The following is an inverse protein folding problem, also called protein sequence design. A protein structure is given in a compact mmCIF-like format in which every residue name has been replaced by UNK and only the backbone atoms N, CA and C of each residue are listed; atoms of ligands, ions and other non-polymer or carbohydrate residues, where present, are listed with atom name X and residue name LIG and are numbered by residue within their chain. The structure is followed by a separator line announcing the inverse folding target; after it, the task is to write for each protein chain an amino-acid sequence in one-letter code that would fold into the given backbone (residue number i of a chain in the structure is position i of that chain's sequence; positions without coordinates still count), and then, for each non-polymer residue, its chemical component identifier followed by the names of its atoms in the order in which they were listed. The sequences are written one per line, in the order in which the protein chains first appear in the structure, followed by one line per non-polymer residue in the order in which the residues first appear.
data_IF_793872724814
#
_entry.id   IF_793872724814
#
_cell.length_a   1.000
_cell.length_b   1.000
_cell.length_c   1.000
_cell.angle_alpha   90.00
_cell.angle_beta   90.00
_cell.angle_gamma   90.00
#
_symmetry.space_group_name_H-M   'P 1'
#
loop_
_entity.id
_entity.type
_entity.pdbx_description
1 polymer ?
#
# COMPACT_ATOMS: atom_id res chain seq x y z
N UNK A 1 -6.55 -7.85 -16.97
CA UNK A 1 -5.92 -6.64 -16.95
C UNK A 1 -6.20 -5.45 -16.50
N UNK A 2 -7.66 -4.94 -16.12
CA UNK A 2 -7.27 -3.83 -15.26
C UNK A 2 -7.18 -4.44 -13.58
N UNK A 3 -7.29 -5.83 -13.25
CA UNK A 3 -6.85 -6.15 -11.85
C UNK A 3 -5.30 -6.00 -11.74
N UNK A 4 -4.69 -6.11 -12.70
CA UNK A 4 -3.36 -6.43 -11.91
C UNK A 4 -2.49 -4.42 -11.60
N UNK A 5 -3.28 -3.47 -12.93
CA UNK A 5 -2.94 -2.32 -12.16
C UNK A 5 -3.50 -1.93 -11.40
N UNK A 6 -4.87 -2.00 -10.76
CA UNK A 6 -5.34 -1.70 -9.57
C UNK A 6 -4.64 -2.39 -8.52
N UNK A 7 -4.48 -3.22 -8.79
CA UNK A 7 -3.99 -4.51 -7.48
C UNK A 7 -2.60 -3.98 -6.83
N UNK A 8 -1.68 -3.45 -8.23
CA UNK A 8 -0.62 -2.92 -7.77
C UNK A 8 -0.46 -1.74 -7.62
N UNK A 9 -1.80 -0.97 -7.66
CA UNK A 9 -1.98 0.78 -7.60
C UNK A 9 -1.87 0.73 -5.86
N UNK A 10 -2.74 -0.31 -5.43
CA UNK A 10 -3.39 -0.80 -3.67
C UNK A 10 -1.86 -1.27 -2.94
N UNK A 11 -1.42 -1.48 -3.58
CA UNK A 11 -0.19 -2.14 -3.22
C UNK A 11 0.60 -1.26 -2.64
N UNK A 12 1.12 -0.27 -3.68
CA UNK A 12 2.33 0.65 -3.83
C UNK A 12 1.45 1.83 -2.37
N UNK A 13 -0.08 1.83 -2.35
CA UNK A 13 -0.42 2.87 -1.29
C UNK A 13 -0.62 2.45 0.09
N UNK A 14 -0.22 1.25 -0.12
CA UNK A 14 -0.38 0.60 1.40
C UNK A 14 1.30 0.67 1.95
N UNK A 15 2.14 0.44 0.85
CA UNK A 15 3.75 0.88 1.47
C UNK A 15 4.02 2.39 1.59
N UNK A 16 3.70 3.22 0.89
CA UNK A 16 3.06 4.55 0.57
C UNK A 16 3.15 4.95 2.35
N UNK A 17 1.54 4.50 2.66
CA UNK A 17 1.09 4.59 3.88
C UNK A 17 1.60 4.28 5.08
N UNK A 18 1.82 3.10 5.36
CA UNK A 18 2.83 2.59 6.35
C UNK A 18 4.10 3.49 6.45
N UNK A 19 5.15 3.81 4.91
CA UNK A 19 5.92 4.93 5.23
C UNK A 19 5.45 6.58 6.35
N UNK A 20 4.57 6.41 5.81
CA UNK A 20 3.79 8.06 6.03
C UNK A 20 3.42 7.70 7.41
N UNK A 21 2.82 6.75 8.04
CA UNK A 21 2.69 6.30 9.72
C UNK A 21 4.07 6.40 10.53
N UNK A 22 5.42 5.27 9.70
CA UNK A 22 6.60 5.90 10.17
C UNK A 22 7.29 6.58 10.52
N UNK A 23 7.00 8.19 9.07
CA UNK A 23 7.98 9.49 9.45
C UNK A 23 7.55 10.51 10.61
N UNK A 24 7.24 9.73 11.70
CA UNK A 24 6.70 10.42 13.05
C UNK A 24 5.82 11.43 13.93
N UNK A 25 5.31 12.33 11.88
CA UNK A 25 4.41 13.19 12.16
C UNK A 25 3.06 12.70 12.46
N UNK A 26 2.46 11.91 13.51
CA UNK A 26 1.71 11.03 14.21
C UNK A 26 1.84 11.18 15.67
N UNK A 27 2.58 12.74 15.65
CA UNK A 27 1.78 13.40 16.99
C UNK A 27 0.66 13.86 17.31
N UNK A 28 -0.59 13.49 16.27
CA UNK A 28 -1.57 13.02 16.72
C UNK A 28 -2.46 11.81 16.78
N UNK A 29 -2.59 10.95 18.14
CA UNK A 29 -3.34 9.73 18.09
C UNK A 29 -3.82 9.80 17.05
N UNK A 30 -5.07 10.01 16.35
CA UNK A 30 -5.85 10.30 15.68
C UNK A 30 -5.59 10.04 14.81
N UNK A 31 -4.54 10.65 13.70
CA UNK A 31 -4.26 10.76 12.33
C UNK A 31 -3.80 9.01 12.04
N UNK A 32 -2.91 8.94 13.03
CA UNK A 32 -2.06 7.47 13.34
C UNK A 32 -3.20 6.53 13.12
N UNK A 33 -4.49 6.76 13.79
CA UNK A 33 -5.70 5.82 13.67
C UNK A 33 -6.45 5.83 12.82
N UNK A 34 -6.23 6.65 12.12
CA UNK A 34 -7.20 6.92 10.85
C UNK A 34 -6.21 6.37 9.92
N UNK A 35 -5.13 6.54 9.22
CA UNK A 35 -4.22 6.53 8.28
C UNK A 35 -4.17 4.58 8.52
N UNK A 36 -4.04 3.90 9.92
CA UNK A 36 -4.43 2.43 10.10
C UNK A 36 -5.73 1.90 9.67
N UNK A 37 -6.65 2.33 9.75
CA UNK A 37 -7.64 2.04 9.33
C UNK A 37 -8.01 2.24 7.54
N UNK A 38 -7.41 3.10 7.05
CA UNK A 38 -7.21 3.17 5.74
C UNK A 38 -6.61 2.10 5.06
N UNK A 39 -5.53 1.62 5.66
CA UNK A 39 -4.84 0.75 5.47
C UNK A 39 -5.03 -0.70 5.52
N UNK A 40 -5.78 -0.49 6.32
CA UNK A 40 -6.53 -2.45 6.94
C UNK A 40 -7.59 -1.95 5.65
N UNK A 41 -8.58 -1.17 5.56
CA UNK A 41 -9.87 -1.07 4.36
C UNK A 41 -8.88 -1.21 2.83
N UNK A 42 -8.22 -0.68 2.55
CA UNK A 42 -7.25 -0.87 1.03
C UNK A 42 -6.81 -2.35 0.99
N UNK A 43 -6.41 -3.07 2.31
CA UNK A 43 -6.08 -4.55 2.36
C UNK A 43 -7.38 -4.85 2.15
N UNK A 44 -8.03 -5.00 2.89
CA UNK A 44 -9.83 -5.46 2.55
C UNK A 44 -10.12 -5.51 1.12
N UNK A 45 -10.37 -4.53 0.38
CA UNK A 45 -10.24 -4.33 -1.24
C UNK A 45 -9.61 -5.26 -1.95
N UNK A 46 -8.48 -5.34 -1.76
CA UNK A 46 -7.43 -6.01 -2.81
C UNK A 46 -7.99 -7.36 -2.42
N UNK A 47 -8.78 -8.24 -1.56
CA UNK A 47 -9.38 -9.27 -1.59
C UNK A 47 -10.67 -9.47 -2.42
N UNK A 48 -11.35 -8.63 -2.79
CA UNK A 48 -12.20 -8.45 -3.94
C UNK A 48 -12.17 -8.38 -5.12
N UNK A 49 -11.26 -7.47 -5.55
CA UNK A 49 -10.48 -7.26 -6.57
C UNK A 49 -10.36 -8.26 -7.40
N UNK A 50 -10.13 -9.63 -6.93
CA UNK A 50 -9.98 -10.75 -8.17
C UNK A 50 -10.90 -11.64 -8.49
N UNK A 51 -12.01 -11.36 -7.32
CA UNK A 51 -13.54 -11.83 -7.82
C UNK A 51 -14.10 -11.09 -8.77
N UNK A 52 -14.04 -9.67 -8.32
CA UNK A 52 -14.59 -8.54 -9.11
C UNK A 52 -14.01 -8.50 -10.52
N UNK A 53 -12.28 -8.49 -11.13
CA UNK A 53 -12.36 -8.72 -12.22
C UNK A 53 -12.90 -10.15 -13.12
N UNK A 54 -13.23 -10.88 -12.41
CA UNK A 54 -13.61 -12.23 -13.24
C UNK A 54 -15.35 -11.64 -13.67
N UNK A 55 -16.04 -10.80 -12.72
CA UNK A 55 -17.41 -10.54 -12.60
C UNK A 55 -17.56 -9.44 -13.71
N UNK A 56 -16.53 -8.55 -13.56
CA UNK A 56 -17.00 -7.18 -14.17
C UNK A 56 -17.20 -7.40 -15.79
N UNK A 57 -17.36 -8.64 -16.49
CA UNK A 57 -17.31 -9.11 -17.99
C UNK A 57 -18.94 -9.03 -18.53
N UNK A 58 -19.50 -9.82 -16.84
CA UNK A 58 -20.74 -10.23 -17.12
C UNK A 58 -21.83 -9.44 -16.08
N UNK A 59 -21.58 -8.16 -15.28
CA UNK A 59 -21.96 -7.60 -14.01
C UNK A 59 -21.76 -6.67 -13.98
N UNK A 60 -22.34 -5.43 -14.93
CA UNK A 60 -22.32 -3.97 -14.71
C UNK A 60 -22.27 -3.30 -13.42
N UNK A 61 -22.85 -4.18 -12.75
CA UNK A 61 -22.87 -3.90 -10.89
C UNK A 61 -21.49 -3.54 -10.66
N UNK A 62 -20.92 -5.16 -10.72
CA UNK A 62 -19.96 -5.25 -10.49
C UNK A 62 -18.43 -3.95 -11.19
N UNK A 63 -18.52 -4.17 -12.55
CA UNK A 63 -18.00 -3.00 -12.40
C UNK A 63 -17.88 -1.53 -12.59
N UNK A 64 -19.33 -1.38 -12.08
CA UNK A 64 -19.12 -0.14 -11.40
C UNK A 64 -18.71 -0.14 -10.12
N UNK A 65 -18.68 -1.18 -9.44
CA UNK A 65 -18.07 -1.23 -8.28
C UNK A 65 -17.19 -0.70 -8.14
N UNK A 66 -16.12 -1.26 -8.94
CA UNK A 66 -14.21 -1.04 -9.51
C UNK A 66 -14.06 0.41 -9.85
N UNK A 67 -15.06 0.93 -10.91
CA UNK A 67 -15.18 2.40 -10.79
C UNK A 67 -14.86 2.94 -9.73
N UNK A 68 -15.92 3.04 -8.73
CA UNK A 68 -15.95 3.47 -7.80
C UNK A 68 -14.75 2.98 -6.92
N UNK A 69 -14.31 2.17 -6.53
CA UNK A 69 -13.11 2.00 -5.90
C UNK A 69 -12.04 2.67 -6.58
N UNK A 70 -11.58 2.69 -8.04
CA UNK A 70 -10.88 2.94 -8.76
C UNK A 70 -10.58 4.69 -8.18
N UNK A 71 -11.76 5.36 -8.24
CA UNK A 71 -12.00 6.98 -7.93
C UNK A 71 -11.17 7.26 -6.72
N UNK A 72 -11.66 5.99 -5.66
CA UNK A 72 -11.18 6.55 -4.19
C UNK A 72 -9.57 5.99 -3.96
N UNK A 73 -9.21 4.83 -4.82
CA UNK A 73 -7.92 5.41 -4.99
C UNK A 73 -6.86 6.21 -5.26
N UNK A 74 -7.45 6.83 -6.22
CA UNK A 74 -6.62 8.10 -6.64
C UNK A 74 -7.03 9.04 -5.75
N UNK A 75 -8.11 9.29 -4.87
CA UNK A 75 -8.20 10.12 -3.85
C UNK A 75 -7.19 10.06 -3.03
N UNK A 76 -6.93 8.77 -3.00
CA UNK A 76 -6.04 8.36 -1.45
C UNK A 76 -4.13 8.76 -1.76
N UNK A 77 -4.19 8.44 -3.19
CA UNK A 77 -2.52 8.95 -3.68
C UNK A 77 -2.49 10.39 -3.93
N UNK A 78 -3.34 11.01 -4.20
CA UNK A 78 -3.46 12.63 -4.23
C UNK A 78 -3.16 13.16 -2.52
N UNK A 79 -4.07 12.50 -1.87
CA UNK A 79 -3.81 12.60 -0.04
C UNK A 79 -2.60 12.79 0.25
N UNK A 80 -1.82 11.66 -0.12
CA UNK A 80 -0.58 10.72 0.29
C UNK A 80 0.63 11.99 -0.11
N UNK A 81 0.35 12.23 -1.60
CA UNK A 81 1.01 13.29 -2.47
C UNK A 81 0.85 14.27 -1.33
N UNK A 82 -0.31 14.78 -1.04
CA UNK A 82 -0.39 16.27 -0.39
C UNK A 82 0.54 16.59 0.65
N UNK A 83 0.40 15.02 1.42
CA UNK A 83 0.79 15.02 2.86
C UNK A 83 2.46 14.97 2.44
N UNK A 84 3.27 14.05 1.64
CA UNK A 84 4.46 14.00 1.51
C UNK A 84 5.01 15.29 1.04
N UNK A 85 4.43 16.13 0.16
CA UNK A 85 4.98 17.33 -0.08
C UNK A 85 4.91 18.34 1.14
N UNK A 86 4.09 18.04 1.97
CA UNK A 86 4.04 19.33 3.03
C UNK A 86 5.42 18.89 4.44
N UNK A 87 5.49 17.42 4.59
CA UNK A 87 6.37 17.06 5.13
C UNK A 87 7.95 17.80 4.40
N UNK A 88 7.97 17.69 3.29
CA UNK A 88 9.31 17.85 2.46
C UNK A 88 9.47 19.93 2.83
N UNK A 89 8.20 20.05 2.39
CA UNK A 89 8.52 21.89 2.76
C UNK A 89 8.76 21.65 3.74
N UNK A 90 8.24 21.37 4.91
CA UNK A 90 8.85 21.91 6.09
C UNK A 90 10.08 21.53 6.46
N UNK A 91 10.58 20.35 6.01
CA UNK A 91 12.20 19.74 5.87
C UNK A 91 12.88 21.32 5.47
N UNK A 92 12.40 21.45 4.30
CA UNK A 92 12.97 22.97 3.23
C UNK A 92 13.31 23.88 4.53
N UNK A 93 12.00 24.28 4.88
CA UNK A 93 11.52 25.53 5.42
C UNK A 93 12.56 25.47 6.69
N UNK A 94 12.49 24.19 7.84
CA UNK A 94 13.05 24.36 8.84
C UNK A 94 14.62 24.35 8.95
N UNK A 95 15.26 23.63 7.47
CA UNK A 95 16.89 23.65 7.12
C UNK A 95 17.31 25.00 6.74
N UNK A 96 16.31 25.43 6.11
CA UNK A 96 16.55 27.62 5.45
C UNK A 96 16.38 28.15 6.39
N UNK A 97 16.76 28.17 7.72
CA UNK A 97 16.95 29.32 8.51
C UNK A 97 17.72 30.40 8.40
N UNK A 98 17.19 31.33 7.16
CA UNK A 98 17.33 32.31 6.95
C UNK A 98 16.15 33.08 6.51
N UNK A 99 15.93 34.17 7.22
CA UNK A 99 14.91 35.10 6.76
C UNK A 99 13.68 35.08 6.51
N UNK A 100 12.68 35.01 7.39
CA UNK A 100 11.37 35.39 7.10
C UNK A 100 10.71 35.39 8.54
N UNK A 101 10.46 36.85 9.11
CA UNK A 101 9.71 37.21 10.18
C UNK A 101 8.30 37.34 9.91
N UNK A 102 7.85 37.18 8.60
CA UNK A 102 6.55 37.21 8.45
C UNK A 102 5.56 35.95 7.42
N UNK A 103 5.28 34.88 8.03
CA UNK A 103 4.00 34.50 7.13
C UNK A 103 3.61 33.38 8.13
N UNK A 104 3.08 33.73 9.30
CA UNK A 104 1.94 33.11 9.99
C UNK A 104 0.36 33.22 9.44
N UNK A 105 0.14 33.56 7.98
CA UNK A 105 -1.33 33.97 7.72
C UNK A 105 -1.64 33.11 6.20
N UNK A 106 -0.38 32.40 5.63
CA UNK A 106 -1.30 31.32 4.62
C UNK A 106 -2.08 30.09 5.77
N UNK A 107 -3.21 29.14 5.29
CA UNK A 107 -3.80 28.51 6.33
C UNK A 107 -3.27 27.21 6.58
N UNK A 108 -2.13 26.76 5.22
CA UNK A 108 -1.24 25.73 5.56
C UNK A 108 0.23 25.69 5.88
N UNK A 109 0.53 26.94 6.73
CA UNK A 109 1.50 26.91 7.28
C UNK A 109 1.50 26.70 8.69
N UNK A 110 0.50 26.66 9.18
CA UNK A 110 -0.07 26.49 10.88
C UNK A 110 0.03 24.63 10.72
N UNK A 111 1.19 24.33 11.53
CA UNK A 111 0.96 22.72 11.84
C UNK A 111 -0.25 22.14 12.27
N UNK A 112 -0.95 22.85 13.03
CA UNK A 112 -2.25 22.14 13.72
C UNK A 112 -3.12 22.33 12.81
N UNK A 113 -3.35 23.27 12.04
CA UNK A 113 -4.77 23.30 10.57
C UNK A 113 -4.48 22.22 9.58
N UNK A 114 -3.52 21.86 9.39
CA UNK A 114 -2.16 21.14 8.44
C UNK A 114 -3.09 19.56 8.99
N UNK A 115 -2.76 19.28 10.05
CA UNK A 115 -3.10 18.06 10.49
C UNK A 115 -4.74 18.31 10.84
N UNK A 116 -5.47 18.75 11.15
CA UNK A 116 -6.86 18.93 11.09
C UNK A 116 -7.53 18.77 9.59
N UNK A 117 -7.09 19.41 8.95
CA UNK A 117 -7.08 19.06 7.45
C UNK A 117 -7.12 17.98 6.80
N UNK A 118 -6.25 17.67 6.88
CA UNK A 118 -5.60 16.06 6.87
C UNK A 118 -6.13 14.82 7.76
N UNK A 119 -6.58 15.11 8.65
CA UNK A 119 -7.13 14.12 9.51
C UNK A 119 -9.08 14.13 9.13
N UNK A 120 -8.97 15.18 8.17
CA UNK A 120 -10.83 15.07 7.91
C UNK A 120 -10.29 14.70 6.72
N UNK A 121 -9.73 14.82 5.72
CA UNK A 121 -9.74 14.01 4.23
C UNK A 121 -9.65 12.75 4.70
N UNK A 122 -8.56 11.97 5.55
CA UNK A 122 -8.19 10.30 5.66
C UNK A 122 -9.76 10.25 6.11
N UNK A 123 -10.46 10.72 7.27
CA UNK A 123 -11.88 10.09 7.71
C UNK A 123 -12.69 10.37 6.73
N UNK A 124 -12.60 11.01 5.30
CA UNK A 124 -13.58 11.22 4.20
C UNK A 124 -13.34 10.01 3.37
N UNK A 125 -12.35 9.40 3.03
CA UNK A 125 -11.71 8.63 2.32
C UNK A 125 -12.42 7.12 2.91
N UNK A 126 -11.91 6.99 4.44
CA UNK A 126 -12.41 5.71 5.57
C UNK A 126 -13.94 5.52 5.35
N UNK A 127 -14.92 6.35 5.14
CA UNK A 127 -16.04 6.52 5.49
C UNK A 127 -16.37 5.69 3.80
N UNK A 128 -15.80 6.54 2.58
CA UNK A 128 -16.05 5.64 1.04
C UNK A 128 -15.53 4.49 0.94
N UNK A 129 -14.91 3.91 1.63
CA UNK A 129 -14.20 2.64 1.21
C UNK A 129 -15.11 1.95 2.31
N UNK A 130 -15.45 2.29 3.44
CA UNK A 130 -16.31 1.19 3.87
C UNK A 130 -18.00 1.00 3.55
N UNK A 131 -18.22 2.29 2.57
CA UNK A 131 -19.71 2.00 1.42
C UNK A 131 -19.64 1.41 0.87
N UNK A 132 -17.91 0.91 0.33
CA UNK A 132 -17.81 -0.06 -0.73
C UNK A 132 -17.48 -0.98 -0.23
N UNK A 133 -16.98 -1.45 0.67
CA UNK A 133 -17.08 -2.70 1.51
C UNK A 133 -18.66 -3.03 1.76
N UNK A 134 -19.47 -2.03 2.19
CA UNK A 134 -21.01 -2.62 2.07
C UNK A 134 -21.42 -3.13 0.50
N UNK A 135 -21.24 -2.30 -0.01
CA UNK A 135 -21.45 -2.01 -1.19
C UNK A 135 -21.38 -3.71 -2.26
N UNK A 136 -19.86 -4.03 -1.92
CA UNK A 136 -19.31 -5.56 -2.22
C UNK A 136 -19.95 -6.61 -1.50
N UNK A 137 -20.44 -6.45 0.06
CA UNK A 137 -20.95 -7.25 0.52
C UNK A 137 -22.55 -7.83 -0.05
N UNK A 138 -23.28 -6.82 -0.63
CA UNK A 138 -24.61 -6.16 -0.53
C UNK A 138 -24.25 -7.25 -2.49
N UNK A 139 -23.62 -6.97 -3.32
CA UNK A 139 -23.30 -7.23 -4.48
C UNK A 139 -22.74 -8.82 -4.76
N UNK A 140 -22.40 -9.56 -3.22
CA UNK A 140 -22.05 -11.10 -2.77
C UNK A 140 -20.94 -10.96 -3.81
N UNK A 141 -19.56 -9.92 -4.16
CA UNK A 141 -18.36 -10.23 -4.50
C UNK A 141 -17.61 -11.07 -2.87
N UNK A 142 -16.97 -12.37 -3.55
CA UNK A 142 -16.48 -12.88 -2.72
C UNK A 142 -15.13 -12.43 -2.44
N UNK A 143 -14.63 -12.29 -1.08
CA UNK A 143 -13.56 -12.23 -0.74
C UNK A 143 -12.78 -13.32 -1.19
N UNK A 144 -12.21 -12.75 -2.04
CA UNK A 144 -10.46 -13.84 -2.28
C UNK A 144 -10.06 -14.61 -1.45
N UNK A 145 -9.94 -15.47 -0.87
CA UNK A 145 -8.37 -16.00 -0.48
C UNK A 145 -7.02 -15.26 -0.50
N UNK A 146 -6.91 -13.97 -0.38
CA UNK A 146 -5.68 -13.79 -0.38
C UNK A 146 -4.58 -14.63 0.28
N UNK A 147 -4.29 -15.72 -0.07
CA UNK A 147 -2.87 -16.05 0.64
C UNK A 147 -2.18 -15.65 0.81
N UNK A 148 -2.13 -14.51 2.18
CA UNK A 148 -0.58 -14.02 2.69
C UNK A 148 0.31 -15.01 2.88
N UNK A 149 0.10 -16.39 2.73
CA UNK A 149 1.29 -17.54 2.11
C UNK A 149 2.91 -16.90 0.87
N UNK A 150 3.07 -15.63 2.13
CA UNK A 150 4.06 -15.40 1.39
C UNK A 150 5.21 -16.42 0.71
N UNK A 151 5.12 -16.04 -0.59
CA UNK A 151 5.37 -16.92 -1.33
C UNK A 151 7.08 -16.31 -1.26
N UNK A 152 7.81 -17.34 -0.29
CA UNK A 152 9.64 -17.20 -0.37
C UNK A 152 9.24 -18.29 -1.49
N UNK A 153 9.81 -18.20 -2.63
CA UNK A 153 10.64 -19.12 -3.20
C UNK A 153 11.39 -20.00 -2.50
N UNK A 154 10.84 -21.38 -2.95
CA UNK A 154 12.46 -22.30 -1.59
C UNK A 154 13.87 -21.83 -2.62
N UNK A 155 14.10 -21.19 -1.19
CA UNK A 155 16.32 -20.98 -1.46
C UNK A 155 16.54 -22.48 -2.39
N UNK A 156 16.40 -21.98 -3.86
CA UNK A 156 17.28 -23.28 -4.49
C UNK A 156 18.58 -23.03 -4.12
N UNK A 157 19.65 -23.20 -3.16
CA UNK A 157 21.03 -23.79 -3.00
C UNK A 157 21.51 -24.39 -3.98
N UNK A 158 22.01 -23.39 -4.84
CA UNK A 158 22.78 -24.66 -5.79
C UNK A 158 23.93 -24.94 -5.05
N UNK A 159 24.09 -26.49 -4.70
CA UNK A 159 24.95 -26.80 -4.39
C UNK A 159 25.81 -27.35 -5.71
N UNK A 160 26.84 -26.64 -5.78
CA UNK A 160 27.47 -26.29 -6.86
C UNK A 160 29.01 -27.50 -6.16
N UNK A 161 28.54 -28.34 -6.06
CA UNK A 161 29.78 -29.21 -6.01
C UNK A 161 30.03 -29.44 -7.21
N UNK A 162 31.35 -28.98 -7.39
CA UNK A 162 32.59 -29.25 -7.68
C UNK A 162 32.84 -30.70 -7.67
N UNK A 163 32.36 -31.56 -8.72
CA UNK A 163 33.20 -32.45 -8.73
C UNK A 163 34.22 -32.90 -9.98
N UNK A 164 35.32 -32.66 -8.68
CA UNK A 164 36.34 -32.78 -9.53
C UNK A 164 36.99 -33.32 -10.52
N UNK A 165 36.76 -34.18 -12.35
CA UNK A 165 36.90 -35.11 -12.43
C UNK A 165 38.46 -35.92 -12.17
N UNK A 166 39.52 -35.87 -11.37
CA UNK A 166 40.68 -36.24 -11.49
C UNK A 166 41.37 -37.42 -10.42
N UNK A 167 40.04 -38.00 -9.66
CA UNK A 167 40.23 -39.06 -8.60
C UNK A 167 39.82 -40.06 -9.04
N UNK A 168 39.70 -41.38 -9.60
CA UNK A 168 38.96 -42.09 -10.22
C UNK A 168 39.96 -43.27 -11.21
N UNK A 169 41.37 -43.35 -10.56
CA UNK A 169 42.26 -43.89 -10.60
C UNK A 169 42.81 -45.10 -9.79
N UNK A 170 42.87 -45.74 -9.27
CA UNK A 170 43.62 -46.51 -7.58
C UNK A 170 42.37 -46.45 -6.76
N UNK A 171 41.49 -47.49 -6.58
CA UNK A 171 41.68 -48.45 -5.31
C UNK A 171 40.66 -49.76 -5.93
N UNK A 172 40.66 -50.38 -6.50
CA UNK A 172 40.25 -52.06 -6.82
C UNK A 172 40.69 -52.77 -7.32
N UNK A 173 42.08 -52.92 -7.15
CA UNK A 173 42.39 -54.30 -6.96
C UNK A 173 43.18 -54.83 -5.42
N UNK A 174 42.68 -55.88 -4.70
CA UNK A 174 43.42 -56.85 -3.65
C UNK A 174 41.85 -57.30 -3.15
N UNK A 175 41.41 -58.64 -3.87
CA UNK A 175 41.18 -59.42 -3.30
C UNK A 175 41.11 -61.22 -5.11
N UNK A 176 42.27 -61.17 -4.68
CA UNK A 176 43.03 -62.58 -5.09
C UNK A 176 44.56 -63.14 -4.95
#
# INVERSE_FOLDING_TARGET
MAETVIVATVRVLVEKLVGVAAEGIGGVLGVKNELNKLTKSLDRMKAFLSDADRRQVEETTVKLWLKNLEEVIYEVDNLLDDYNYEILRRKVEIKNQMRRKVWFFFSFSNPFLFRAIIAQKIKDVNMKLEKLDEEADRHGIRKGIVDSAFFVPPVIETDSISVDPVFLVERTMSLI
#
